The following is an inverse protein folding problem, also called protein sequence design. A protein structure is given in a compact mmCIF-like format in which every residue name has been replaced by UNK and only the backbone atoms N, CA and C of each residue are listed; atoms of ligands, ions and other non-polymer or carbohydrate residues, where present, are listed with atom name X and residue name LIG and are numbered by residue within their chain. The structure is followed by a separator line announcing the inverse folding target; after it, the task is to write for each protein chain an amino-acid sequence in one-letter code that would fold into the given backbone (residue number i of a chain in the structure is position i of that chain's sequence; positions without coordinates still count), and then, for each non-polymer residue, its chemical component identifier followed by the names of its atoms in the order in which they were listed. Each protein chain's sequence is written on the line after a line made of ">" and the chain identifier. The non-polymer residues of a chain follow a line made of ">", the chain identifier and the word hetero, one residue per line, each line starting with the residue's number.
data_IF_721966276761
#
_entry.id   IF_721966276761
#
_cell.length_a   1.000
_cell.length_b   1.000
_cell.length_c   1.000
_cell.angle_alpha   90.00
_cell.angle_beta   90.00
_cell.angle_gamma   90.00
#
_symmetry.space_group_name_H-M   'P 1'
#
loop_
_entity.id
_entity.type
_entity.pdbx_description
1 polymer ?
#
# COMPACT_ATOMS: atom_id res chain seq x y z
N UNK A 1 16.29 2.74 -3.00
CA UNK A 1 15.77 1.41 -2.58
C UNK A 1 17.28 0.53 -2.96
N UNK A 2 16.86 -0.91 -2.79
CA UNK A 2 18.05 -2.08 -2.46
C UNK A 2 19.01 -2.13 -1.92
N UNK A 3 18.99 -0.87 -0.69
CA UNK A 3 19.85 -0.59 0.17
C UNK A 3 21.03 0.06 -0.79
N UNK A 4 21.46 0.01 -1.85
CA UNK A 4 23.06 0.36 -2.55
C UNK A 4 23.20 -0.75 -3.20
N UNK A 5 22.51 -1.93 -2.89
CA UNK A 5 22.75 -3.61 -3.56
C UNK A 5 22.37 -3.28 -5.13
N UNK A 6 23.00 -4.53 -6.09
CA UNK A 6 22.76 -4.94 -7.26
C UNK A 6 21.40 -5.50 -6.78
N UNK A 7 20.50 -5.81 -7.52
CA UNK A 7 19.30 -7.09 -7.86
C UNK A 7 20.22 -8.46 -7.14
N UNK A 8 20.83 -8.67 -7.86
CA UNK A 8 21.95 -9.73 -7.68
C UNK A 8 22.36 -10.32 -6.96
N UNK A 9 23.08 -9.53 -6.03
CA UNK A 9 23.40 -9.09 -4.51
C UNK A 9 22.83 -9.07 -3.30
N UNK A 10 21.73 -8.37 -3.61
CA UNK A 10 20.44 -8.62 -3.05
C UNK A 10 19.43 -9.83 -2.77
N UNK A 11 19.52 -10.56 -3.83
CA UNK A 11 18.99 -12.06 -3.77
C UNK A 11 19.93 -12.60 -2.80
N UNK A 12 20.76 -12.79 -3.40
CA UNK A 12 22.23 -13.64 -2.74
C UNK A 12 22.44 -13.61 -1.06
N UNK A 13 21.98 -11.80 -1.02
CA UNK A 13 22.24 -11.63 0.58
C UNK A 13 21.04 -12.49 1.47
N UNK A 14 19.71 -12.55 1.00
CA UNK A 14 18.67 -13.39 1.12
C UNK A 14 19.15 -14.53 1.21
N UNK A 15 18.97 -15.45 0.16
CA UNK A 15 19.62 -17.06 -0.41
C UNK A 15 20.64 -17.40 0.48
N UNK A 16 21.28 -16.71 1.06
CA UNK A 16 22.71 -16.66 1.86
C UNK A 16 22.10 -17.12 3.96
N UNK A 17 20.74 -16.61 3.41
CA UNK A 17 20.24 -16.76 4.49
C UNK A 17 19.06 -17.86 4.80
N UNK A 18 19.38 -18.41 3.67
CA UNK A 18 17.85 -19.39 3.54
C UNK A 18 16.21 -18.84 3.35
N UNK A 19 16.25 -17.37 2.81
CA UNK A 19 15.70 -16.31 2.77
C UNK A 19 15.23 -16.44 0.85
N UNK A 20 14.23 -15.70 0.55
CA UNK A 20 13.77 -15.45 -0.80
C UNK A 20 13.08 -14.17 -0.70
N UNK A 21 13.89 -13.28 -1.33
CA UNK A 21 13.43 -12.00 -1.70
C UNK A 21 11.97 -12.07 -2.77
N UNK A 22 11.08 -11.10 -2.06
CA UNK A 22 9.65 -11.84 -2.97
C UNK A 22 9.33 -10.21 -3.44
N UNK A 23 9.15 -9.58 -2.41
CA UNK A 23 9.20 -8.07 -3.03
C UNK A 23 9.37 -7.35 -1.65
N UNK A 24 8.58 -5.76 -2.31
CA UNK A 24 8.66 -4.60 -0.79
C UNK A 24 7.99 -3.71 -0.93
N UNK A 25 7.84 -3.21 0.06
CA UNK A 25 6.43 -1.79 0.66
C UNK A 25 7.94 -1.22 0.89
N UNK A 26 7.45 0.30 0.01
CA UNK A 26 8.17 1.43 0.17
C UNK A 26 7.38 2.38 0.97
N UNK A 27 7.96 3.39 1.42
CA UNK A 27 7.47 4.64 1.45
C UNK A 27 8.21 5.85 0.85
N UNK A 28 6.98 6.60 -0.05
CA UNK A 28 7.76 7.71 -0.76
C UNK A 28 7.35 8.82 0.46
N UNK A 29 8.67 9.13 1.02
CA UNK A 29 9.27 10.13 1.75
C UNK A 29 9.55 11.83 1.43
N UNK A 30 8.97 11.78 -0.01
CA UNK A 30 9.02 12.80 -0.24
C UNK A 30 7.46 13.54 -0.21
N UNK A 31 8.07 15.15 0.11
CA UNK A 31 6.46 16.10 0.22
C UNK A 31 5.56 15.53 -0.90
N UNK A 32 6.07 15.03 -1.68
CA UNK A 32 4.76 14.70 -2.87
C UNK A 32 4.10 13.98 -2.49
N UNK A 33 4.44 12.97 -1.66
CA UNK A 33 2.72 12.27 -1.13
C UNK A 33 1.73 12.75 -0.73
N UNK A 34 2.30 14.56 -0.09
CA UNK A 34 1.12 15.11 0.48
C UNK A 34 1.00 16.49 -0.27
N UNK A 35 1.50 16.42 -1.53
CA UNK A 35 1.28 17.44 -2.32
C UNK A 35 1.08 17.37 -3.62
N UNK A 36 0.32 17.91 -3.73
CA UNK A 36 -0.60 17.25 -5.33
C UNK A 36 0.56 17.71 -6.55
N UNK A 37 1.36 17.07 -6.69
CA UNK A 37 2.65 16.85 -7.60
C UNK A 37 2.51 15.53 -8.53
N UNK A 38 2.46 15.56 -9.75
CA UNK A 38 2.95 14.95 -10.71
C UNK A 38 3.92 13.70 -9.99
N UNK A 39 3.11 12.46 -10.44
CA UNK A 39 3.60 10.91 -10.18
C UNK A 39 5.49 10.79 -10.62
N UNK A 40 6.30 10.54 -9.77
CA UNK A 40 8.04 10.40 -11.09
C UNK A 40 7.73 9.15 -11.46
N UNK A 41 6.90 9.07 -12.50
CA UNK A 41 7.24 7.41 -13.20
C UNK A 41 8.28 7.61 -13.54
N UNK A 42 9.66 8.01 -14.02
CA UNK A 42 10.78 7.67 -14.78
C UNK A 42 10.94 6.59 -13.16
N UNK A 43 11.31 7.50 -11.78
CA UNK A 43 11.93 7.21 -10.46
C UNK A 43 11.28 5.69 -10.26
N UNK A 44 10.04 5.46 -10.19
CA UNK A 44 9.38 4.73 -10.11
C UNK A 44 9.60 3.38 -11.25
N UNK A 45 9.97 3.32 -12.67
CA UNK A 45 10.11 2.43 -13.67
C UNK A 45 11.87 2.47 -13.09
N UNK A 46 12.61 3.01 -12.54
CA UNK A 46 13.94 2.70 -12.10
C UNK A 46 13.49 1.32 -11.15
N UNK A 47 13.10 2.11 -10.14
CA UNK A 47 12.38 0.99 -8.95
C UNK A 47 11.71 -0.53 -9.32
N UNK A 48 10.87 -0.33 -10.43
CA UNK A 48 10.24 -1.60 -11.18
C UNK A 48 11.10 -2.62 -11.61
N UNK A 49 11.83 -1.94 -12.23
CA UNK A 49 12.80 -2.95 -13.54
C UNK A 49 13.93 -3.29 -12.21
N UNK A 50 14.50 -2.63 -10.76
CA UNK A 50 15.49 -3.33 -10.37
C UNK A 50 14.77 -4.56 -9.71
N UNK A 51 13.25 -4.49 -9.09
CA UNK A 51 12.74 -5.12 -8.36
C UNK A 51 12.13 -6.51 -8.80
N UNK A 52 12.13 -6.09 -10.52
CA UNK A 52 11.84 -7.05 -11.36
C UNK A 52 12.93 -8.27 -11.70
N UNK A 53 13.89 -7.58 -12.03
CA UNK A 53 15.55 -8.02 -11.82
C UNK A 53 15.87 -9.06 -11.12
N UNK A 54 15.76 -8.79 -9.56
CA UNK A 54 15.85 -9.36 -8.41
C UNK A 54 14.82 -10.42 -8.26
N UNK A 55 13.67 -10.87 -8.96
CA UNK A 55 12.46 -11.87 -9.20
C UNK A 55 11.84 -11.83 -8.47
N UNK A 56 11.16 -10.45 -7.89
CA UNK A 56 10.43 -9.76 -6.75
C UNK A 56 9.04 -10.17 -7.93
N UNK A 57 7.59 -10.75 -6.81
CA UNK A 57 6.71 -10.78 -7.23
C UNK A 57 5.67 -10.06 -7.43
N UNK A 58 6.04 -8.83 -6.35
CA UNK A 58 5.30 -7.76 -5.70
C UNK A 58 6.03 -6.82 -5.12
N UNK A 59 5.37 -4.93 -5.46
CA UNK A 59 5.99 -3.77 -5.32
C UNK A 59 4.93 -3.13 -4.44
N UNK A 60 5.22 -2.24 -3.18
CA UNK A 60 4.15 -1.76 -3.48
C UNK A 60 4.44 -0.23 -2.73
N UNK A 61 3.50 0.72 -1.95
CA UNK A 61 3.10 2.08 -1.67
C UNK A 61 2.50 1.36 -0.28
N UNK A 62 3.04 2.05 0.65
CA UNK A 62 2.40 2.56 1.99
C UNK A 62 1.74 3.70 2.46
N UNK A 63 0.85 4.02 3.42
CA UNK A 63 0.19 5.14 3.90
C UNK A 63 0.42 6.63 2.93
N UNK A 64 -0.40 6.48 1.80
CA UNK A 64 -0.67 7.41 1.26
C UNK A 64 -1.80 8.35 2.02
N UNK A 65 -1.60 9.68 2.07
CA UNK A 65 -2.74 10.20 2.42
C UNK A 65 -3.68 11.02 1.08
N UNK A 66 -4.86 11.21 1.29
CA UNK A 66 -6.18 11.01 0.51
C UNK A 66 -6.59 12.37 1.30
N UNK A 67 -6.19 13.77 0.99
CA UNK A 67 -6.50 15.19 1.47
C UNK A 67 -8.17 15.26 0.69
N UNK A 68 -8.75 14.98 -0.43
CA UNK A 68 -10.03 14.97 -1.14
C UNK A 68 -10.11 14.12 -2.22
N UNK A 69 -11.21 14.15 -3.14
CA UNK A 69 -11.53 13.29 -4.07
C UNK A 69 -10.45 13.40 -5.31
N UNK A 70 -10.70 14.61 -5.43
CA UNK A 70 -9.79 15.42 -6.83
C UNK A 70 -8.08 14.43 -6.36
N UNK A 71 -7.65 14.81 -5.14
CA UNK A 71 -6.37 13.66 -4.64
C UNK A 71 -6.17 12.59 -5.32
N UNK A 72 -7.41 11.66 -4.16
CA UNK A 72 -7.87 10.44 -4.78
C UNK A 72 -7.43 9.87 -6.12
N UNK A 73 -8.91 10.41 -6.91
CA UNK A 73 -8.41 9.98 -8.25
C UNK A 73 -7.07 10.06 -8.64
N UNK A 74 -7.05 11.50 -8.70
CA UNK A 74 -5.32 11.67 -9.37
C UNK A 74 -4.71 10.35 -9.13
N UNK A 75 -4.38 10.04 -7.42
CA UNK A 75 -3.60 8.86 -7.33
C UNK A 75 -3.81 7.17 -7.71
N UNK A 76 -5.54 7.14 -7.48
CA UNK A 76 -5.35 5.53 -8.32
C UNK A 76 -4.63 6.14 -10.00
N UNK A 77 -5.10 7.01 -10.56
CA UNK A 77 -5.16 7.30 -11.86
C UNK A 77 -3.39 6.69 -12.01
N UNK A 78 -2.39 7.36 -10.52
CA UNK A 78 -1.02 7.00 -11.12
C UNK A 78 -0.92 5.49 -10.32
N UNK A 79 -1.70 4.72 -9.40
CA UNK A 79 -1.37 3.62 -9.03
C UNK A 79 -1.67 2.19 -10.10
N UNK A 80 -3.09 2.70 -11.51
CA UNK A 80 -3.45 1.77 -12.63
C UNK A 80 -2.41 2.11 -12.80
N UNK A 81 -1.87 3.15 -13.77
CA UNK A 81 -0.21 3.07 -14.38
C UNK A 81 0.82 2.13 -13.99
N UNK A 82 1.32 2.45 -12.73
CA UNK A 82 2.42 1.56 -11.99
C UNK A 82 1.65 0.31 -12.09
N UNK A 83 0.78 -0.11 -11.71
CA UNK A 83 0.02 -1.37 -12.16
C UNK A 83 0.25 -2.37 -13.26
N UNK A 84 0.25 -1.14 -14.38
CA UNK A 84 0.29 -1.89 -15.41
C UNK A 84 1.62 -1.86 -15.86
N UNK A 85 2.55 -1.09 -15.32
CA UNK A 85 4.23 -1.26 -15.63
C UNK A 85 4.61 -2.81 -14.95
N UNK A 86 3.90 -2.73 -13.27
CA UNK A 86 4.32 -4.26 -13.15
C UNK A 86 4.28 -5.08 -13.60
N UNK A 87 2.82 -5.53 -13.91
CA UNK A 87 2.24 -6.49 -14.89
C UNK A 87 3.19 -6.79 -16.23
N UNK A 88 3.68 -5.57 -17.25
CA UNK A 88 4.75 -5.61 -18.00
C UNK A 88 5.92 -6.59 -17.80
N UNK A 89 6.40 -6.09 -16.26
CA UNK A 89 7.41 -6.93 -15.77
C UNK A 89 7.33 -8.18 -14.77
N UNK A 90 5.97 -8.55 -15.06
CA UNK A 90 5.95 -9.98 -14.51
C UNK A 90 5.18 -9.67 -13.07
N UNK A 91 5.19 -8.27 -12.63
CA UNK A 91 4.88 -8.25 -10.87
C UNK A 91 3.31 -7.49 -11.07
N UNK A 92 3.28 -7.49 -9.63
CA UNK A 92 1.72 -6.78 -9.25
C UNK A 92 1.80 -5.32 -8.49
N UNK A 93 1.81 -4.35 -8.85
CA UNK A 93 1.45 -3.20 -7.43
C UNK A 93 0.79 -3.36 -6.49
N UNK A 94 0.87 -3.18 -5.22
CA UNK A 94 -0.10 -3.42 -4.13
C UNK A 94 0.42 -1.70 -2.91
N UNK A 95 -0.93 -1.35 -2.55
CA UNK A 95 -1.21 -0.95 -1.53
C UNK A 95 -1.35 -1.15 -0.46
N UNK A 96 -0.62 -0.54 0.83
CA UNK A 96 -0.44 -1.55 2.10
C UNK A 96 -0.97 -0.38 2.77
N UNK A 97 -2.51 -0.92 3.37
CA UNK A 97 -3.42 0.07 4.05
C UNK A 97 -2.72 0.29 5.47
N UNK A 98 -3.29 1.49 5.76
CA UNK A 98 -3.26 1.83 7.21
C UNK A 98 -4.53 2.07 8.10
N UNK A 99 -5.35 2.93 9.11
CA UNK A 99 -6.06 3.39 9.60
C UNK A 99 -7.02 4.12 8.99
N UNK A 100 -6.26 5.07 8.31
CA UNK A 100 -6.65 6.57 7.39
C UNK A 100 -7.64 6.01 6.24
N UNK A 101 -7.47 4.70 5.71
CA UNK A 101 -8.08 4.65 4.15
C UNK A 101 -9.61 4.30 4.36
N UNK A 102 -10.09 4.55 6.19
CA UNK A 102 -11.22 4.39 6.61
C UNK A 102 -11.73 5.98 6.97
N UNK A 103 -11.16 7.16 6.56
CA UNK A 103 -11.92 8.10 6.04
C UNK A 103 -13.29 7.96 5.17
N UNK A 104 -13.99 9.17 4.82
CA UNK A 104 -14.78 9.23 4.18
C UNK A 104 -14.91 9.93 3.46
N UNK A 105 -15.14 10.14 2.27
CA UNK A 105 -15.38 10.86 0.98
C UNK A 105 -16.51 10.55 0.25
N UNK A 106 -17.73 11.83 0.56
CA UNK A 106 -19.06 11.36 -0.44
C UNK A 106 -19.94 10.39 0.40
N UNK A 107 -19.40 9.73 1.74
CA UNK A 107 -20.22 8.83 2.40
C UNK A 107 -19.37 7.63 2.49
N UNK A 108 -18.22 6.89 1.18
CA UNK A 108 -17.69 6.48 0.94
C UNK A 108 -16.53 6.27 1.72
N UNK A 109 -15.78 5.07 2.18
CA UNK A 109 -14.60 4.96 2.62
C UNK A 109 -13.08 5.33 1.30
N UNK A 110 -12.73 5.50 1.83
CA UNK A 110 -11.08 5.55 1.11
C UNK A 110 -10.44 4.38 0.68
N UNK A 111 -10.90 3.24 1.40
CA UNK A 111 -10.64 1.81 0.74
C UNK A 111 -11.38 1.54 -0.05
N UNK A 112 -12.51 1.54 0.14
CA UNK A 112 -13.75 1.39 -1.21
C UNK A 112 -13.57 2.23 -2.26
N UNK A 113 -13.52 3.67 -2.49
CA UNK A 113 -13.27 3.59 -3.16
C UNK A 113 -11.94 3.94 -4.05
N UNK A 114 -11.06 3.47 -3.57
CA UNK A 114 -10.03 2.72 -4.35
C UNK A 114 -10.00 1.38 -4.69
N UNK A 115 -11.14 0.82 -4.43
CA UNK A 115 -11.04 -0.62 -4.68
C UNK A 115 -11.77 -0.60 -5.82
N UNK A 116 -12.94 0.45 -6.48
CA UNK A 116 -13.77 1.00 -6.87
C UNK A 116 -13.05 1.18 -8.81
N UNK A 117 -11.78 2.37 -7.82
CA UNK A 117 -10.80 3.21 -8.63
C UNK A 117 -10.05 2.26 -9.44
N UNK A 118 -9.56 1.18 -8.77
CA UNK A 118 -8.42 0.48 -9.29
C UNK A 118 -8.72 -0.65 -10.18
N UNK A 119 -7.95 -0.72 -10.92
CA UNK A 119 -7.88 -2.02 -12.07
C UNK A 119 -7.18 -3.57 -11.21
N UNK A 120 -8.09 -4.34 -11.47
CA UNK A 120 -8.56 -5.52 -10.17
C UNK A 120 -7.23 -6.08 -10.26
N UNK A 121 -6.60 -6.40 -12.02
CA UNK A 121 -5.62 -7.70 -12.01
C UNK A 121 -4.28 -7.10 -12.15
N UNK A 122 -4.25 -5.70 -12.33
CA UNK A 122 -3.07 -5.13 -12.28
C UNK A 122 -2.97 -4.14 -10.77
N UNK A 123 -3.33 -3.99 -9.93
CA UNK A 123 -3.38 -3.40 -8.52
C UNK A 123 -4.59 -4.51 -7.75
N UNK A 124 -3.60 -4.62 -6.17
CA UNK A 124 -3.56 -5.28 -5.46
C UNK A 124 -3.61 -4.72 -4.19
N UNK A 125 -3.64 -5.46 -3.04
CA UNK A 125 -3.64 -4.94 -1.55
C UNK A 125 -3.02 -5.67 -1.09
N UNK A 126 -1.75 -5.26 -0.14
CA UNK A 126 -1.21 -5.72 0.87
C UNK A 126 -1.68 -5.26 2.08
N UNK A 127 -3.00 -6.59 2.60
CA UNK A 127 -4.05 -6.39 3.60
C UNK A 127 -3.58 -6.04 5.31
N UNK A 128 -3.14 -5.27 5.70
CA UNK A 128 -2.46 -5.35 7.12
C UNK A 128 -3.87 -5.28 7.89
N UNK A 129 -3.99 -6.55 8.92
CA UNK A 129 -5.31 -6.98 9.64
C UNK A 129 -5.36 -5.97 10.92
N UNK A 130 -3.88 -6.03 11.10
CA UNK A 130 -3.73 -4.37 12.19
C UNK A 130 -4.27 -3.44 12.26
N UNK A 131 -3.96 -2.68 11.44
CA UNK A 131 -4.23 -1.02 11.01
C UNK A 131 -6.16 -1.40 10.36
N UNK A 132 -6.07 -2.60 9.94
CA UNK A 132 -7.90 -2.75 9.67
C UNK A 132 -8.60 -2.40 11.22
N UNK A 133 -7.85 -3.29 12.00
CA UNK A 133 -8.76 -2.69 13.33
C UNK A 133 -8.61 -1.27 13.95
N UNK A 134 -7.52 -1.15 13.99
CA UNK A 134 -7.33 0.22 14.59
C UNK A 134 -8.38 1.56 13.54
N UNK A 135 -8.49 1.26 12.57
CA UNK A 135 -9.25 1.84 11.46
C UNK A 135 -10.99 1.67 11.80
N UNK A 136 -11.47 0.32 13.21
CA UNK A 136 -12.57 0.29 13.58
C UNK A 136 -13.48 -0.93 12.30
N UNK A 137 -12.39 -1.48 11.29
CA UNK A 137 -13.09 -2.11 11.10
C UNK A 137 -12.85 -3.95 11.22
N UNK A 138 -14.01 -4.39 10.48
CA UNK A 138 -13.90 -6.25 10.77
C UNK A 138 -12.79 -7.10 10.25
N UNK A 139 -11.79 -7.18 10.65
CA UNK A 139 -10.40 -7.74 9.14
C UNK A 139 -11.16 -8.58 8.51
N UNK A 140 -12.44 -9.49 8.88
CA UNK A 140 -12.66 -10.51 8.24
C UNK A 140 -13.32 -10.38 6.93
N UNK A 141 -14.60 -9.45 7.61
CA UNK A 141 -15.48 -9.16 6.79
C UNK A 141 -14.76 -8.11 5.50
N UNK A 142 -13.63 -7.22 5.63
CA UNK A 142 -12.83 -6.94 4.58
C UNK A 142 -11.69 -7.64 3.91
N UNK A 143 -11.73 -8.82 4.78
CA UNK A 143 -10.68 -10.30 3.91
C UNK A 143 -11.99 -10.47 2.78
N UNK A 144 -13.09 -11.06 2.92
CA UNK A 144 -14.38 -11.08 2.56
C UNK A 144 -14.19 -10.54 1.21
N UNK A 145 -14.33 -8.66 1.35
CA UNK A 145 -14.71 -7.76 0.09
C UNK A 145 -13.47 -7.56 -0.53
N UNK A 146 -12.31 -7.68 -0.25
CA UNK A 146 -11.17 -7.52 -0.81
C UNK A 146 -10.97 -8.95 -1.55
N UNK A 147 -11.18 -9.93 -1.14
CA UNK A 147 -11.17 -11.02 -1.55
C UNK A 147 -9.55 -11.16 -2.62
N UNK A 148 -9.99 -11.51 -3.87
CA UNK A 148 -8.51 -11.98 -4.70
C UNK A 148 -7.67 -10.69 -5.06
N UNK A 149 -8.33 -9.25 -4.40
CA UNK A 149 -7.42 -8.28 -4.75
C UNK A 149 -6.23 -8.29 -3.86
N UNK A 150 -6.68 -8.60 -2.54
CA UNK A 150 -5.52 -9.09 -1.44
C UNK A 150 -4.56 -10.13 -2.00
N UNK A 151 -2.99 -9.77 -2.34
CA UNK A 151 -1.96 -10.32 -2.81
C UNK A 151 -1.32 -10.70 -1.50
N UNK A 152 -0.90 -10.38 -0.72
CA UNK A 152 -0.18 -10.18 0.74
C UNK A 152 -1.13 -9.93 1.74
N UNK A 153 -0.59 -10.58 2.75
CA UNK A 153 -1.15 -9.76 4.09
C UNK A 153 -0.11 -9.53 5.19
N UNK A 154 -0.27 -8.64 5.98
CA UNK A 154 0.88 -7.80 7.17
C UNK A 154 0.10 -8.52 8.07
N UNK A 155 0.50 -9.15 9.05
CA UNK A 155 -0.29 -9.68 9.83
C UNK A 155 0.82 -9.39 11.37
N UNK A 156 0.26 -8.41 12.00
CA UNK A 156 0.43 -7.69 12.78
C UNK A 156 -0.17 -8.11 14.48
N UNK A 157 0.13 -8.32 15.49
CA UNK A 157 -0.60 -8.63 16.61
C UNK A 157 -0.09 -7.68 17.62
N UNK A 158 -1.67 -7.08 18.87
CA UNK A 158 -1.03 -6.09 20.05
C UNK A 158 -1.77 -7.06 20.78
N UNK A 159 -1.94 -6.34 22.28
CA UNK A 159 -2.07 -6.79 23.38
C UNK A 159 -3.66 -6.44 23.56
N UNK A 160 -4.55 -7.84 23.80
CA UNK A 160 -5.74 -7.93 23.30
C UNK A 160 -7.00 -6.94 24.56
N UNK A 161 -5.80 -6.83 25.82
CA UNK A 161 -6.55 -5.99 27.22
C UNK A 161 -6.05 -4.18 26.58
N UNK A 162 -5.53 -3.78 25.56
CA UNK A 162 -5.50 -2.47 25.23
C UNK A 162 -6.34 -2.05 23.71
N UNK A 163 -7.35 -2.84 23.37
CA UNK A 163 -8.27 -2.53 22.32
C UNK A 163 -8.59 -1.00 21.85
N UNK A 164 -8.95 -0.46 22.96
CA UNK A 164 -9.17 1.06 23.18
C UNK A 164 -8.28 1.95 23.06
N UNK A 165 -6.92 1.70 23.50
CA UNK A 165 -5.56 2.52 23.30
C UNK A 165 -5.36 2.38 21.77
N UNK A 166 -6.15 1.20 21.10
CA UNK A 166 -5.50 1.28 19.57
C UNK A 166 -6.37 1.94 18.57
N UNK A 167 -7.62 2.18 19.00
CA UNK A 167 -8.46 2.65 18.32
C UNK A 167 -8.31 4.52 18.19
N UNK A 168 -7.54 4.68 17.12
CA UNK A 168 -6.91 6.12 17.02
C UNK A 168 -8.21 6.69 16.24
N UNK A 169 -8.79 5.62 15.22
CA UNK A 169 -9.90 7.14 14.54
C UNK A 169 -11.11 7.19 15.10
N UNK A 170 -11.24 6.96 16.50
CA UNK A 170 -12.29 7.50 17.60
C UNK A 170 -11.36 8.63 18.36
N UNK A 171 -9.98 8.77 17.81
CA UNK A 171 -9.73 9.84 18.91
C UNK A 171 -9.27 11.30 18.48
N UNK A 172 -9.41 11.05 17.09
CA UNK A 172 -9.11 11.92 15.74
C UNK A 172 -10.07 12.76 15.09
N UNK A 173 -10.57 13.99 15.68
CA UNK A 173 -11.34 14.35 14.86
C UNK A 173 -11.55 14.71 13.49
N UNK A 174 -12.26 14.67 12.83
CA UNK A 174 -12.48 14.23 10.97
C UNK A 174 -11.80 14.83 10.09
N UNK A 175 -11.48 16.03 10.75
CA UNK A 175 -10.13 17.21 9.79
C UNK A 175 -8.52 16.84 10.10
N UNK A 176 -8.74 15.91 11.19
CA UNK A 176 -6.85 15.39 11.86
C UNK A 176 -6.49 14.58 11.28
N UNK A 177 -7.27 13.52 10.60
CA UNK A 177 -6.94 12.28 9.82
C UNK A 177 -6.27 12.50 8.72
N UNK A 178 -5.67 13.72 8.33
CA UNK A 178 -4.98 14.02 7.29
C UNK A 178 -4.01 14.75 7.86
N UNK A 179 -3.23 14.05 9.12
CA UNK A 179 -1.97 14.52 9.68
C UNK A 179 -1.22 13.75 9.89
N UNK A 180 -0.43 12.73 9.97
CA UNK A 180 0.13 11.83 10.56
C UNK A 180 1.89 12.25 9.68
#
# INVERSE_FOLDING_TARGET
>A
FGMGLSPRDAVRAFEDHGMKLQGSIFWIKDKQMHQDLPFDYDRMQKIIDWYAEAGCTHIGLAGDYFVNETFLKRRMDAYNELGRRCAEAGMVWTYHNHFHEQQRINGKTVLDLMVEMTDPDNVGFDWDVYWGVRGLVDPVENIKKLGKKIKCFHCKDFPFNRLDELNIAKKLPENELVNW
#
